data_IF_753129550473
#
_entry.id   IF_753129550473
#
_cell.length_a   1.000
_cell.length_b   1.000
_cell.length_c   1.000
_cell.angle_alpha   90.00
_cell.angle_beta   90.00
_cell.angle_gamma   90.00
#
_symmetry.space_group_name_H-M   'P 1'
#
loop_
_entity.id
_entity.type
_entity.pdbx_description
1 polymer ?
#
# COMPACT_ATOMS: atom_id res chain seq x y z
N UNK A 1 17.61 11.22 -13.15
CA UNK A 1 16.21 10.86 -11.76
C UNK A 1 16.25 10.05 -10.89
N UNK A 2 16.22 8.75 -10.91
CA UNK A 2 16.81 7.86 -9.94
C UNK A 2 18.05 8.47 -8.87
N UNK A 3 18.90 8.43 -9.45
CA UNK A 3 20.43 9.20 -8.73
C UNK A 3 20.16 10.26 -7.34
N UNK A 4 19.43 11.58 -8.84
CA UNK A 4 18.98 12.67 -7.70
C UNK A 4 18.05 12.52 -6.58
N UNK A 5 17.15 11.27 -6.65
CA UNK A 5 16.35 11.19 -5.69
C UNK A 5 16.29 10.74 -4.70
N UNK A 6 17.47 9.55 -5.02
CA UNK A 6 18.25 9.26 -3.65
C UNK A 6 19.14 10.28 -2.95
N UNK A 7 19.76 11.21 -3.86
CA UNK A 7 20.78 11.91 -3.15
C UNK A 7 20.16 13.00 -2.64
N UNK A 8 18.80 13.72 -3.29
CA UNK A 8 17.69 14.10 -2.55
C UNK A 8 17.09 13.92 -0.84
N UNK A 9 17.21 12.13 -0.98
CA UNK A 9 16.46 11.28 0.18
C UNK A 9 17.68 11.43 1.05
N UNK A 10 19.31 11.20 1.08
CA UNK A 10 20.42 11.44 1.84
C UNK A 10 20.21 12.39 2.43
N UNK A 11 20.35 13.69 1.57
CA UNK A 11 20.35 15.06 2.26
C UNK A 11 19.51 15.44 2.71
N UNK A 12 17.68 15.37 3.08
CA UNK A 12 16.85 15.32 3.97
C UNK A 12 16.91 14.59 5.02
N UNK A 13 17.42 13.35 4.89
CA UNK A 13 17.86 12.36 5.95
C UNK A 13 19.20 12.73 7.01
N UNK A 14 20.37 13.63 6.50
CA UNK A 14 21.26 13.59 7.18
C UNK A 14 21.51 14.22 7.87
N UNK A 15 20.18 14.47 9.29
CA UNK A 15 20.00 15.03 10.47
C UNK A 15 19.87 13.19 11.41
N UNK A 16 18.97 13.02 10.77
CA UNK A 16 18.72 11.57 10.84
C UNK A 16 19.17 10.03 11.05
N UNK A 17 20.25 9.92 10.03
CA UNK A 17 20.65 8.78 9.14
C UNK A 17 21.94 9.23 8.16
N UNK A 18 23.60 8.59 8.88
CA UNK A 18 24.53 8.90 7.77
C UNK A 18 24.40 7.86 6.67
N UNK A 19 24.51 8.18 5.15
CA UNK A 19 24.47 7.55 4.01
C UNK A 19 25.93 7.05 3.68
N UNK A 20 26.48 5.85 3.69
CA UNK A 20 28.06 6.06 3.65
C UNK A 20 28.06 5.78 1.88
N UNK A 21 27.04 5.23 1.16
CA UNK A 21 27.03 5.19 -0.16
C UNK A 21 25.80 4.86 -0.32
N UNK A 22 25.73 5.22 -1.80
CA UNK A 22 24.78 4.88 -2.75
C UNK A 22 24.89 4.32 -4.12
N UNK A 23 24.67 2.84 -4.17
CA UNK A 23 24.76 2.06 -5.40
C UNK A 23 24.13 1.90 -6.23
N UNK A 24 24.44 2.89 -7.58
CA UNK A 24 22.93 2.28 -8.62
C UNK A 24 22.85 0.53 -9.11
N UNK A 25 21.87 0.02 -9.46
CA UNK A 25 21.67 -1.61 -10.16
C UNK A 25 22.40 -1.72 -10.98
N UNK A 26 22.75 -0.69 -11.90
CA UNK A 26 23.70 -0.61 -12.99
C UNK A 26 25.30 -1.19 -12.30
N UNK A 27 25.89 -0.61 -11.38
CA UNK A 27 26.86 -0.55 -11.03
C UNK A 27 26.87 -2.90 -9.91
N UNK A 28 25.39 -2.83 -9.69
CA UNK A 28 25.09 -4.08 -9.72
C UNK A 28 25.39 -4.75 -10.15
N UNK A 29 25.11 -4.71 -11.69
CA UNK A 29 24.96 -5.77 -12.84
C UNK A 29 26.42 -5.74 -13.14
N UNK A 30 27.57 -5.14 -12.63
CA UNK A 30 28.93 -5.15 -13.26
C UNK A 30 29.77 -5.94 -12.23
N UNK A 31 28.78 -6.66 -11.42
CA UNK A 31 29.71 -7.49 -9.81
C UNK A 31 29.70 -9.05 -10.76
N UNK A 32 30.92 -9.28 -10.48
CA UNK A 32 31.32 -10.60 -10.67
C UNK A 32 30.29 -11.37 -10.33
N UNK A 33 29.32 -11.50 -8.86
CA UNK A 33 28.34 -12.25 -8.46
C UNK A 33 27.35 -12.09 -9.66
N UNK A 34 26.91 -10.73 -10.38
CA UNK A 34 25.70 -10.39 -11.10
C UNK A 34 26.53 -11.12 -12.66
N UNK A 35 27.65 -11.22 -13.36
CA UNK A 35 28.08 -11.95 -14.17
C UNK A 35 27.98 -13.27 -13.94
N UNK A 36 28.45 -14.21 -12.80
CA UNK A 36 27.69 -15.60 -12.83
C UNK A 36 26.75 -15.81 -12.73
N UNK A 37 25.48 -15.52 -12.14
CA UNK A 37 24.41 -15.13 -12.26
C UNK A 37 23.81 -15.44 -13.45
N UNK A 38 24.33 -14.31 -14.49
CA UNK A 38 23.81 -14.27 -16.04
C UNK A 38 24.18 -15.46 -16.79
N UNK A 39 25.18 -15.85 -16.56
CA UNK A 39 26.51 -17.22 -17.43
C UNK A 39 25.92 -18.60 -16.52
N UNK A 40 25.12 -18.55 -15.28
CA UNK A 40 24.52 -19.91 -14.71
C UNK A 40 23.08 -19.82 -15.22
N UNK A 41 22.13 -18.78 -15.47
CA UNK A 41 20.99 -18.44 -15.36
C UNK A 41 20.07 -19.74 -16.07
N UNK A 42 20.28 -19.99 -16.99
CA UNK A 42 19.80 -21.07 -18.14
C UNK A 42 19.45 -22.32 -16.84
N UNK A 43 20.81 -22.41 -15.83
CA UNK A 43 20.58 -23.83 -14.90
C UNK A 43 19.60 -23.16 -13.24
N UNK A 44 19.26 -21.72 -13.48
CA UNK A 44 18.56 -21.48 -12.39
C UNK A 44 17.11 -21.15 -12.97
N UNK A 45 16.72 -21.14 -14.02
CA UNK A 45 15.46 -20.39 -14.81
C UNK A 45 13.95 -21.35 -14.39
N UNK A 46 14.30 -22.47 -14.05
CA UNK A 46 12.88 -23.47 -13.42
C UNK A 46 13.04 -23.02 -12.16
N UNK A 47 13.48 -23.13 -11.12
CA UNK A 47 13.50 -22.44 -9.99
C UNK A 47 12.92 -21.12 -9.50
N UNK A 48 13.41 -20.02 -10.61
CA UNK A 48 12.90 -18.74 -11.09
C UNK A 48 11.70 -18.92 -11.35
N UNK A 49 11.55 -19.69 -12.04
CA UNK A 49 10.19 -19.33 -12.78
C UNK A 49 9.35 -19.85 -11.97
N UNK A 50 9.62 -21.10 -11.24
CA UNK A 50 8.50 -21.81 -10.27
C UNK A 50 8.43 -20.74 -8.63
N UNK A 51 9.08 -20.40 -8.12
CA UNK A 51 9.17 -19.40 -7.55
C UNK A 51 7.82 -18.20 -7.67
N UNK A 52 8.06 -17.83 -8.53
CA UNK A 52 6.99 -16.94 -9.24
C UNK A 52 5.42 -17.41 -9.62
N UNK A 53 4.66 -18.68 -9.50
CA UNK A 53 3.68 -18.69 -9.50
C UNK A 53 2.96 -18.45 -8.40
N UNK A 54 1.71 -18.16 -9.02
CA UNK A 54 1.03 -17.40 -8.22
C UNK A 54 1.02 -15.64 -7.74
N UNK A 55 2.23 -15.28 -7.95
CA UNK A 55 3.28 -14.06 -7.81
C UNK A 55 2.24 -13.03 -8.87
N UNK A 56 2.69 -11.76 -8.77
CA UNK A 56 2.03 -10.29 -9.90
C UNK A 56 3.28 -9.84 -10.38
N UNK A 57 3.79 -10.94 -10.80
CA UNK A 57 6.09 -10.88 -11.43
C UNK A 57 5.76 -11.69 -12.59
N UNK A 58 6.08 -11.19 -13.79
CA UNK A 58 5.77 -11.73 -15.18
C UNK A 58 7.43 -12.75 -14.37
N UNK A 59 6.72 -14.08 -15.43
CA UNK A 59 7.80 -15.07 -15.85
C UNK A 59 8.60 -14.94 -16.79
N UNK A 60 9.82 -15.52 -16.85
CA UNK A 60 11.02 -15.23 -17.66
C UNK A 60 10.90 -16.48 -19.09
N UNK A 61 11.16 -15.51 -19.87
CA UNK A 61 10.82 -16.67 -21.62
C UNK A 61 12.02 -17.51 -21.57
N UNK A 62 12.23 -18.18 -22.25
CA UNK A 62 13.76 -19.51 -22.60
C UNK A 62 14.65 -18.73 -22.53
N UNK A 63 14.81 -18.00 -23.20
CA UNK A 63 16.85 -16.94 -23.30
C UNK A 63 16.55 -15.78 -22.70
N UNK A 64 15.05 -15.56 -21.97
CA UNK A 64 15.85 -14.13 -21.56
C UNK A 64 16.20 -14.36 -19.66
N UNK A 65 16.97 -13.29 -19.52
CA UNK A 65 18.03 -13.11 -18.32
C UNK A 65 17.13 -12.01 -17.16
N UNK A 66 17.47 -12.19 -15.82
CA UNK A 66 16.37 -11.75 -14.91
C UNK A 66 17.04 -10.07 -14.95
N UNK A 67 17.59 -9.68 -16.11
CA UNK A 67 18.07 -8.39 -15.96
C UNK A 67 17.45 -7.63 -16.85
N UNK A 68 17.43 -6.12 -17.19
CA UNK A 68 17.12 -5.70 -18.11
C UNK A 68 18.43 -4.90 -19.03
N UNK A 69 18.25 -4.94 -20.33
CA UNK A 69 18.73 -3.69 -20.84
C UNK A 69 18.41 -2.25 -20.91
N UNK A 70 19.61 -1.77 -20.94
CA UNK A 70 19.09 -0.72 -20.95
C UNK A 70 19.92 0.42 -22.30
N UNK A 71 18.79 1.53 -22.58
CA UNK A 71 19.02 2.43 -24.02
C UNK A 71 19.36 3.46 -23.69
N UNK A 72 20.44 3.68 -23.21
CA UNK A 72 20.80 5.35 -23.23
C UNK A 72 19.97 5.95 -24.09
N UNK A 73 19.85 6.11 -25.09
CA UNK A 73 19.12 7.21 -25.76
C UNK A 73 17.87 7.42 -25.78
N UNK A 74 16.70 6.80 -25.41
CA UNK A 74 15.91 7.09 -25.04
C UNK A 74 15.43 6.61 -23.73
N UNK A 75 16.29 6.41 -22.48
CA UNK A 75 16.11 5.97 -21.39
C UNK A 75 14.93 4.56 -21.23
N UNK A 76 15.00 3.66 -21.99
CA UNK A 76 14.18 2.42 -22.36
C UNK A 76 14.66 1.15 -21.56
N UNK A 77 14.19 0.24 -20.57
CA UNK A 77 14.45 -0.57 -20.56
C UNK A 77 13.94 -2.10 -21.48
N UNK A 78 14.66 -2.81 -21.86
CA UNK A 78 14.35 -4.27 -22.36
C UNK A 78 14.52 -5.48 -21.61
N UNK A 79 13.81 -6.45 -22.08
CA UNK A 79 14.52 -7.92 -21.41
C UNK A 79 15.95 -7.95 -21.97
N UNK A 80 16.72 -8.50 -21.00
CA UNK A 80 17.95 -8.87 -21.20
C UNK A 80 17.73 -10.26 -22.08
N UNK A 81 18.16 -10.66 -23.43
CA UNK A 81 17.98 -11.81 -23.68
C UNK A 81 19.72 -12.59 -23.55
N UNK A 82 19.93 -13.74 -23.50
CA UNK A 82 21.08 -14.63 -23.67
C UNK A 82 21.95 -13.98 -24.15
N UNK A 83 21.34 -13.79 -25.73
CA UNK A 83 22.45 -13.22 -26.75
C UNK A 83 22.90 -12.29 -26.75
N UNK A 84 21.97 -10.96 -26.28
CA UNK A 84 22.40 -10.21 -25.70
C UNK A 84 23.23 -9.62 -24.90
N UNK A 85 23.49 -10.52 -24.12
CA UNK A 85 24.62 -10.28 -23.06
C UNK A 85 25.77 -9.65 -23.25
N UNK A 86 26.48 -9.30 -23.75
CA UNK A 86 28.00 -8.46 -24.22
C UNK A 86 28.38 -8.20 -23.02
N UNK A 87 29.89 -7.73 -22.97
CA UNK A 87 30.60 -7.06 -21.75
C UNK A 87 30.35 -5.68 -21.95
N UNK A 88 30.02 -5.18 -22.81
CA UNK A 88 29.37 -3.46 -22.96
C UNK A 88 28.47 -3.21 -22.92
N UNK A 89 27.30 -4.32 -22.80
CA UNK A 89 26.12 -3.74 -22.66
C UNK A 89 25.86 -3.03 -20.96
N UNK A 90 24.79 -2.13 -21.70
CA UNK A 90 24.48 -1.38 -20.16
C UNK A 90 22.92 -1.99 -19.56
N UNK A 91 23.62 -2.41 -18.74
CA UNK A 91 22.62 -3.51 -17.87
C UNK A 91 22.60 -3.26 -16.78
N UNK A 92 21.18 -3.52 -15.93
CA UNK A 92 20.39 -3.58 -14.59
C UNK A 92 19.43 -4.88 -14.58
N UNK A 93 19.65 -5.40 -12.96
CA UNK A 93 19.17 -6.72 -12.59
C UNK A 93 17.76 -6.05 -12.61
N UNK A 94 17.13 -7.31 -12.82
CA UNK A 94 15.32 -7.13 -11.89
C UNK A 94 14.93 -7.06 -10.83
N UNK A 95 14.04 -7.08 -10.02
CA UNK A 95 14.09 -6.62 -8.48
C UNK A 95 14.58 -7.88 -7.96
N UNK A 96 13.92 -8.73 -8.41
CA UNK A 96 14.58 -10.38 -7.52
C UNK A 96 16.12 -10.25 -7.58
N UNK A 97 16.55 -10.54 -8.79
CA UNK A 97 18.28 -10.69 -8.89
C UNK A 97 18.72 -9.36 -8.60
N UNK A 98 18.36 -7.95 -8.17
CA UNK A 98 18.77 -7.36 -7.40
C UNK A 98 19.05 -7.31 -6.03
N UNK A 99 17.75 -7.86 -5.28
CA UNK A 99 17.61 -8.39 -4.06
C UNK A 99 18.60 -9.39 -3.74
N UNK A 100 18.49 -10.32 -4.77
CA UNK A 100 19.31 -11.43 -4.31
C UNK A 100 20.92 -11.13 -4.52
N UNK A 101 21.56 -10.48 -5.15
CA UNK A 101 23.03 -9.79 -5.69
C UNK A 101 23.25 -9.36 -3.83
N UNK A 102 22.00 -8.11 -3.90
CA UNK A 102 22.40 -7.07 -2.68
C UNK A 102 22.76 -8.32 -1.39
N UNK A 103 21.50 -8.93 -1.00
CA UNK A 103 21.65 -9.97 -0.05
C UNK A 103 22.83 -11.37 0.57
N UNK A 104 23.41 -11.50 -0.83
CA UNK A 104 24.09 -12.24 -1.34
C UNK A 104 25.97 -11.84 -1.10
N UNK A 105 25.98 -10.69 -1.02
CA UNK A 105 27.43 -10.13 -0.85
C UNK A 105 27.38 -8.25 -1.03
N UNK A 106 25.95 -7.64 0.05
CA UNK A 106 26.36 -6.10 -0.19
C UNK A 106 25.93 -5.94 1.34
N UNK A 107 25.29 -6.67 2.37
CA UNK A 107 24.95 -6.14 3.34
C UNK A 107 24.92 -7.40 3.98
N UNK A 108 24.55 -6.70 5.28
CA UNK A 108 24.37 -8.07 6.74
C UNK A 108 22.75 -8.23 6.87
N UNK A 109 22.24 -7.28 6.64
CA UNK A 109 20.91 -6.81 6.63
C UNK A 109 20.24 -6.00 5.91
N UNK A 110 18.66 -6.25 5.02
CA UNK A 110 18.73 -5.94 4.48
C UNK A 110 17.37 -5.40 4.37
N UNK A 111 17.11 -3.83 3.74
CA UNK A 111 15.89 -3.04 4.26
C UNK A 111 14.89 -3.05 3.12
N UNK A 112 13.36 -3.69 3.46
CA UNK A 112 12.30 -3.49 2.41
C UNK A 112 11.62 -2.54 2.81
N UNK A 113 10.10 -1.49 1.78
CA UNK A 113 9.50 -0.69 2.32
C UNK A 113 8.26 -2.17 2.01
N UNK A 114 7.45 -1.40 2.29
CA UNK A 114 6.44 -2.46 1.96
C UNK A 114 5.93 -2.68 0.62
N UNK A 115 6.33 -2.50 -0.42
CA UNK A 115 6.33 -2.81 -1.97
C UNK A 115 6.86 -3.92 -2.11
N UNK A 116 8.44 -4.07 -1.30
CA UNK A 116 9.45 -5.20 -1.90
C UNK A 116 9.54 -6.20 -1.02
N UNK A 117 8.60 -6.29 0.40
CA UNK A 117 8.82 -7.38 0.83
C UNK A 117 8.23 -8.19 0.37
N UNK A 118 6.71 -7.87 -0.46
CA UNK A 118 5.78 -8.84 -1.00
C UNK A 118 6.82 -10.05 -1.96
N UNK A 119 7.70 -9.75 -2.50
CA UNK A 119 8.40 -10.02 -3.44
C UNK A 119 9.70 -10.62 -3.48
N UNK A 120 10.01 -10.49 -1.96
CA UNK A 120 11.31 -11.09 -1.75
C UNK A 120 11.11 -12.26 -0.76
N UNK A 121 9.69 -12.72 -0.37
CA UNK A 121 9.57 -14.05 -0.16
C UNK A 121 9.40 -15.34 -1.49
N UNK A 122 9.29 -14.55 -2.79
CA UNK A 122 9.29 -14.94 -4.51
C UNK A 122 11.19 -15.33 -4.25
N UNK A 123 11.75 -14.21 -4.18
CA UNK A 123 13.59 -14.35 -4.15
C UNK A 123 14.06 -15.48 -3.24
N UNK A 124 13.94 -15.51 -1.48
CA UNK A 124 14.09 -16.77 -0.88
C UNK A 124 13.53 -17.93 -1.18
N UNK A 125 12.23 -18.37 -1.74
CA UNK A 125 12.39 -19.52 -2.55
C UNK A 125 12.79 -19.89 -3.55
N UNK A 126 13.26 -18.95 -4.68
CA UNK A 126 14.11 -18.89 -5.71
C UNK A 126 15.64 -19.56 -5.41
N UNK A 127 16.05 -18.83 -4.35
CA UNK A 127 17.48 -18.90 -3.59
C UNK A 127 17.74 -20.44 -3.08
N UNK A 128 16.53 -21.00 -2.02
CA UNK A 128 16.55 -21.54 -1.76
C UNK A 128 16.62 -22.79 -2.48
N UNK A 129 16.30 -22.88 -3.66
CA UNK A 129 15.90 -23.98 -4.19
C UNK A 129 17.31 -24.00 -5.26
N UNK A 130 18.14 -22.82 -5.36
CA UNK A 130 18.99 -22.78 -6.22
C UNK A 130 20.55 -22.80 -5.37
N UNK A 131 20.49 -22.48 -3.82
CA UNK A 131 21.06 -22.94 -2.96
C UNK A 131 21.55 -24.45 -2.41
N UNK A 132 20.63 -25.18 -2.23
CA UNK A 132 19.49 -26.24 -1.84
C UNK A 132 19.62 -26.60 -0.16
N UNK A 133 19.69 -25.07 0.50
CA UNK A 133 19.45 -24.97 1.50
C UNK A 133 18.66 -23.83 1.96
N UNK A 134 18.80 -23.61 3.10
CA UNK A 134 17.37 -22.89 3.31
C UNK A 134 17.73 -21.61 3.29
N UNK A 135 17.44 -20.49 2.35
CA UNK A 135 17.42 -18.70 2.00
C UNK A 135 18.33 -18.02 3.36
N UNK A 136 17.88 -18.46 4.55
CA UNK A 136 17.65 -17.85 5.53
C UNK A 136 19.14 -17.90 6.60
N UNK A 137 19.91 -19.18 5.64
CA UNK A 137 21.12 -19.73 6.14
C UNK A 137 22.40 -19.15 5.43
N UNK A 138 21.78 -18.81 4.23
CA UNK A 138 22.82 -18.72 3.18
C UNK A 138 23.18 -17.10 2.44
N UNK A 139 21.61 -16.23 2.40
CA UNK A 139 22.01 -14.74 2.40
C UNK A 139 21.11 -13.91 3.68
N UNK A 140 21.99 -12.90 3.33
CA UNK A 140 21.49 -11.86 4.64
C UNK A 140 20.12 -11.86 5.25
N UNK A 141 19.42 -11.83 6.47
CA UNK A 141 18.32 -11.69 6.39
C UNK A 141 17.76 -10.06 6.18
N UNK A 142 16.28 -9.91 5.39
CA UNK A 142 15.89 -8.89 5.64
C UNK A 142 14.33 -8.40 6.67
N UNK A 143 14.11 -6.97 6.70
CA UNK A 143 13.45 -6.47 7.46
C UNK A 143 12.03 -5.81 6.52
N UNK A 144 10.67 -5.91 6.84
CA UNK A 144 10.14 -4.87 5.79
C UNK A 144 10.03 -3.44 7.11
N UNK A 145 10.58 -2.29 6.55
CA UNK A 145 10.12 -1.17 7.37
C UNK A 145 9.42 -0.38 6.53
N UNK A 146 8.38 0.65 7.10
CA UNK A 146 7.54 1.64 6.95
C UNK A 146 8.24 3.05 7.53
N UNK A 147 8.24 4.02 6.75
CA UNK A 147 8.43 4.90 7.56
C UNK A 147 7.29 5.96 6.91
N UNK A 148 6.12 5.80 8.06
CA UNK A 148 4.96 6.27 8.13
C UNK A 148 5.35 7.77 8.62
N UNK A 149 5.15 8.88 8.34
CA UNK A 149 5.19 9.84 9.42
C UNK A 149 3.75 10.91 8.57
N UNK A 150 3.58 11.51 9.71
CA UNK A 150 2.10 12.40 9.49
C UNK A 150 2.59 13.70 9.50
N UNK A 151 2.57 15.03 8.34
CA UNK A 151 2.48 15.96 8.35
C UNK A 151 1.86 16.52 10.18
N UNK A 152 2.56 17.66 10.15
CA UNK A 152 2.86 18.29 11.82
C UNK A 152 1.64 19.37 11.72
N UNK A 153 0.22 18.71 11.03
CA UNK A 153 -0.76 19.50 11.13
C UNK A 153 -1.84 19.18 11.87
N UNK A 154 -1.26 18.26 12.85
CA UNK A 154 -2.66 17.99 13.72
C UNK A 154 -2.90 19.43 14.68
N UNK A 155 -1.65 20.16 14.64
CA UNK A 155 -1.58 21.50 15.58
C UNK A 155 -3.01 22.55 15.07
N UNK A 156 -2.99 22.30 13.89
CA UNK A 156 -4.12 22.80 12.96
C UNK A 156 -5.42 22.24 13.05
N UNK A 157 -5.67 21.12 13.84
CA UNK A 157 -7.20 20.23 13.94
C UNK A 157 -8.09 21.20 14.69
N UNK A 158 -9.06 21.86 14.57
CA UNK A 158 -9.81 22.37 15.65
C UNK A 158 -10.94 21.27 16.14
N UNK A 159 -10.97 21.69 17.46
CA UNK A 159 -11.66 20.50 18.10
C UNK A 159 -13.32 20.58 17.21
N UNK A 160 -13.73 19.14 17.07
CA UNK A 160 -14.87 18.80 16.33
C UNK A 160 -15.87 17.41 17.50
N UNK A 161 -17.40 17.66 17.48
CA UNK A 161 -18.38 17.05 18.26
C UNK A 161 -18.02 15.43 17.64
N UNK A 162 -17.26 14.48 18.57
CA UNK A 162 -17.17 12.98 17.93
C UNK A 162 -18.19 12.41 17.94
N UNK A 163 -19.58 12.88 18.06
CA UNK A 163 -20.57 12.17 19.16
C UNK A 163 -21.31 12.37 17.26
N UNK A 164 -21.26 13.83 17.19
CA UNK A 164 -21.94 14.03 15.92
C UNK A 164 -21.20 13.43 14.32
N UNK A 165 -22.08 11.80 13.91
CA UNK A 165 -21.64 11.27 13.15
C UNK A 165 -22.77 11.43 12.04
N UNK A 166 -22.46 11.13 10.72
CA UNK A 166 -23.57 10.97 9.39
C UNK A 166 -23.73 9.43 9.90
N UNK A 167 -23.84 8.42 10.79
CA UNK A 167 -23.73 7.36 10.93
C UNK A 167 -25.04 7.35 12.50
N UNK A 168 -24.67 8.34 13.21
CA UNK A 168 -25.72 8.81 14.63
C UNK A 168 -27.10 9.76 13.48
N UNK A 169 -27.06 10.50 13.02
CA UNK A 169 -27.93 11.35 12.18
C UNK A 169 -28.89 10.16 10.88
N UNK A 170 -28.15 9.32 10.40
CA UNK A 170 -28.95 7.79 9.77
C UNK A 170 -29.79 7.57 10.62
N UNK A 171 -29.42 6.81 11.93
CA UNK A 171 -30.02 6.49 12.94
C UNK A 171 -31.22 7.23 13.10
N UNK A 172 -31.06 7.72 13.05
CA UNK A 172 -32.27 8.97 13.77
C UNK A 172 -33.42 9.00 12.78
N UNK A 173 -33.23 9.16 11.65
CA UNK A 173 -33.62 9.85 10.29
C UNK A 173 -34.37 8.31 10.07
N UNK A 174 -33.71 7.28 9.68
CA UNK A 174 -34.14 5.52 9.78
C UNK A 174 -35.17 5.05 10.82
N UNK A 175 -35.24 5.70 12.12
CA UNK A 175 -35.50 4.92 13.16
C UNK A 175 -35.27 5.71 14.59
N UNK A 176 -37.12 6.81 14.01
CA UNK A 176 -36.99 8.17 15.08
C UNK A 176 -37.73 7.06 16.59
N UNK A 177 -37.64 6.24 16.70
CA UNK A 177 -38.51 5.85 17.51
C UNK A 177 -38.03 5.89 19.05
N UNK A 178 -37.03 6.12 19.06
CA UNK A 178 -35.74 6.19 20.79
C UNK A 178 -36.05 4.88 21.12
N UNK A 179 -36.54 3.81 20.89
CA UNK A 179 -36.28 2.38 21.70
C UNK A 179 -35.83 1.48 20.88
N UNK A 180 -34.69 1.65 20.49
CA UNK A 180 -33.39 1.00 20.04
C UNK A 180 -34.16 -0.07 18.93
N UNK A 181 -34.87 0.42 18.12
CA UNK A 181 -35.92 0.00 17.21
C UNK A 181 -36.98 -1.30 17.08
N UNK A 182 -37.32 -1.48 18.34
CA UNK A 182 -38.69 -2.24 18.61
C UNK A 182 -40.27 -1.59 18.15
N UNK A 183 -40.64 0.01 17.94
CA UNK A 183 -41.36 0.03 17.06
C UNK A 183 -40.89 -0.17 15.67
N UNK A 184 -40.03 0.19 15.25
CA UNK A 184 -39.82 -0.08 13.84
C UNK A 184 -39.97 -1.44 13.41
N UNK A 185 -38.92 -2.85 14.17
CA UNK A 185 -38.99 -3.96 14.30
C UNK A 185 -40.93 -4.58 14.11
N UNK A 186 -41.59 -4.13 14.64
CA UNK A 186 -43.58 -3.80 14.74
C UNK A 186 -43.56 -3.77 13.97
N UNK A 187 -43.12 -2.99 13.38
CA UNK A 187 -43.81 -2.18 12.04
C UNK A 187 -43.26 -2.88 10.69
N UNK A 188 -42.45 -3.15 10.78
CA UNK A 188 -41.74 -4.04 9.90
C UNK A 188 -42.53 -5.49 9.73
N UNK A 189 -42.71 -6.14 11.14
CA UNK A 189 -43.61 -7.70 11.31
C UNK A 189 -44.66 -7.30 10.72
N UNK A 190 -45.49 -6.22 10.84
CA UNK A 190 -46.62 -6.04 9.88
C UNK A 190 -47.08 -6.39 9.06
N UNK A 191 -45.94 -6.24 7.65
CA UNK A 191 -45.94 -6.19 6.28
C UNK A 191 -46.55 -7.71 5.92
N UNK A 192 -47.27 -7.73 5.91
CA UNK A 192 -47.58 -9.95 5.88
C UNK A 192 -48.73 -9.73 5.18
N UNK A 193 -49.14 -10.91 4.61
CA UNK A 193 -50.40 -11.19 3.62
C UNK A 193 -50.10 -10.84 2.17
N UNK A 194 -51.50 -10.29 1.96
CA UNK A 194 -51.78 -10.05 0.52
C UNK A 194 -51.47 -8.52 -0.25
N UNK A 195 -50.82 -8.74 -2.04
CA UNK A 195 -50.39 -7.48 -1.63
C UNK A 195 -51.21 -6.00 -1.45
N UNK A 196 -52.43 -6.05 -1.19
CA UNK A 196 -53.52 -5.01 -0.71
C UNK A 196 -52.72 -4.52 0.83
N UNK A 197 -52.83 -6.01 1.61
CA UNK A 197 -52.35 -5.31 3.03
C UNK A 197 -50.77 -5.07 3.68
N UNK A 198 -49.82 -5.92 2.54
CA UNK A 198 -48.57 -5.15 2.56
C UNK A 198 -48.30 -3.51 2.28
N UNK A 199 -49.49 -3.48 1.16
CA UNK A 199 -49.09 -1.71 0.37
C UNK A 199 -49.61 -0.90 1.96
N UNK A 200 -50.70 -1.34 2.55
CA UNK A 200 -51.43 -0.72 3.56
C UNK A 200 -50.73 -0.30 4.88
N UNK A 201 -49.70 -1.82 5.40
CA UNK A 201 -48.97 -1.42 6.23
C UNK A 201 -47.83 -0.79 6.19
N UNK A 202 -47.65 -1.16 4.94
CA UNK A 202 -46.18 0.12 4.54
C UNK A 202 -46.43 1.94 4.63
N UNK A 203 -47.62 1.62 4.06
CA UNK A 203 -48.12 3.35 3.98
C UNK A 203 -48.01 3.59 5.63
N UNK A 204 -48.54 2.38 6.75
CA UNK A 204 -48.90 2.92 7.95
C UNK A 204 -47.62 3.24 8.88
N UNK A 205 -46.33 2.20 8.61
CA UNK A 205 -45.30 2.20 8.48
C UNK A 205 -44.76 3.59 8.52
N UNK A 206 -44.53 3.83 7.03
CA UNK A 206 -44.17 5.48 6.04
C UNK A 206 -44.71 6.71 7.38
N UNK A 207 -46.00 6.74 7.68
CA UNK A 207 -46.19 7.25 8.46
C UNK A 207 -46.57 7.56 9.86
N UNK A 208 -46.30 6.12 10.12
CA UNK A 208 -45.68 6.28 11.74
C UNK A 208 -44.05 7.15 11.85
N UNK A 209 -43.57 6.49 10.60
CA UNK A 209 -41.97 7.55 10.85
C UNK A 209 -41.90 8.42 10.84
N UNK A 210 -42.39 9.16 9.50
CA UNK A 210 -42.91 11.09 9.39
C UNK A 210 -43.43 11.14 10.49
N UNK A 211 -43.96 10.88 11.38
CA UNK A 211 -44.83 11.56 12.43
C UNK A 211 -43.92 11.64 13.27
N UNK A 212 -43.01 10.48 13.76
CA UNK A 212 -42.06 10.44 14.96
C UNK A 212 -40.76 11.32 14.19
N UNK A 213 -40.28 11.69 13.38
CA UNK A 213 -39.30 12.77 12.57
C UNK A 213 -39.56 13.71 12.78
N UNK A 214 -41.15 14.62 12.82
CA UNK A 214 -41.59 15.57 13.13
C UNK A 214 -41.41 15.63 14.33
N UNK A 215 -41.75 14.95 15.40
CA UNK A 215 -41.75 14.74 16.83
C UNK A 215 -39.97 15.37 17.35
N UNK A 216 -38.92 14.69 16.81
CA UNK A 216 -37.65 15.21 16.86
C UNK A 216 -37.10 15.60 15.77
N UNK A 217 -37.79 16.75 15.05
CA UNK A 217 -37.13 17.68 14.11
C UNK A 217 -36.12 18.38 14.75
N UNK A 218 -36.04 18.87 15.82
CA UNK A 218 -35.05 19.74 16.64
C UNK A 218 -33.74 18.83 16.63
N UNK A 219 -34.33 17.51 17.15
CA UNK A 219 -33.00 17.17 17.45
C UNK A 219 -32.13 16.56 16.36
N UNK A 220 -33.16 16.20 15.10
CA UNK A 220 -32.65 15.82 13.86
C UNK A 220 -31.87 16.96 13.31
N UNK A 221 -32.34 18.15 13.68
CA UNK A 221 -32.07 19.60 13.03
C UNK A 221 -30.82 19.77 13.76
N UNK A 222 -30.17 20.07 14.80
CA UNK A 222 -29.36 20.22 15.59
C UNK A 222 -28.14 19.35 15.71
N UNK A 223 -28.54 18.15 15.09
CA UNK A 223 -27.69 16.95 14.75
C UNK A 223 -27.24 17.17 13.19
N UNK A 224 -27.14 17.91 12.69
CA UNK A 224 -27.45 17.93 11.20
C UNK A 224 -26.30 19.37 10.84
N UNK A 225 -26.98 20.36 12.12
CA UNK A 225 -26.15 21.73 12.04
C UNK A 225 -24.99 21.31 12.90
N UNK A 226 -24.64 20.12 13.68
CA UNK A 226 -23.04 20.18 14.06
C UNK A 226 -21.98 19.00 13.45
N UNK A 227 -23.11 18.36 12.64
CA UNK A 227 -22.14 17.82 11.13
C UNK A 227 -22.11 18.91 10.15
N UNK A 228 -22.48 19.74 9.89
CA UNK A 228 -22.46 21.40 9.35
C UNK A 228 -20.95 21.62 9.88
N UNK A 229 -21.46 21.89 11.61
CA UNK A 229 -20.25 22.63 11.98
C UNK A 229 -18.92 21.89 11.85
N UNK A 230 -18.89 20.54 12.07
CA UNK A 230 -17.64 19.74 11.59
C UNK A 230 -16.90 19.58 10.14
N UNK A 231 -17.69 20.28 9.70
CA UNK A 231 -17.61 19.72 8.09
C UNK A 231 -16.01 20.29 8.05
N UNK A 232 -15.62 20.95 8.44
CA UNK A 232 -14.17 22.44 8.13
C UNK A 232 -12.81 21.05 9.07
N UNK A 233 -13.45 21.12 10.35
CA UNK A 233 -12.48 20.30 11.19
C UNK A 233 -12.30 18.77 10.75
N UNK A 234 -13.28 18.05 10.15
CA UNK A 234 -13.07 16.75 9.62
C UNK A 234 -12.57 16.37 8.53
N UNK A 235 -12.34 17.94 7.32
CA UNK A 235 -12.03 17.72 6.26
C UNK A 235 -10.04 18.34 7.09
N UNK A 236 -9.80 18.91 7.80
CA UNK A 236 -8.54 19.14 8.13
C UNK A 236 -7.84 18.21 9.22
N UNK A 237 -8.86 17.20 9.81
CA UNK A 237 -8.62 16.10 10.60
C UNK A 237 -7.68 14.99 9.30
N UNK A 238 -8.86 14.91 7.88
CA UNK A 238 -8.51 13.91 7.07
C UNK A 238 -7.01 14.36 6.62
N UNK A 239 -7.10 15.76 6.51
CA UNK A 239 -5.32 15.80 6.03
C UNK A 239 -4.32 15.95 6.62
N UNK A 240 -4.47 16.06 7.85
CA UNK A 240 -3.60 15.90 8.82
C UNK A 240 -3.41 14.38 9.43
N UNK A 241 -3.88 13.57 9.21
CA UNK A 241 -3.89 12.09 9.24
C UNK A 241 -3.55 11.52 7.93
N UNK A 242 -3.51 11.95 6.51
CA UNK A 242 -3.33 11.29 5.43
C UNK A 242 -1.93 10.78 5.76
N UNK A 243 -1.55 9.63 4.98
CA UNK A 243 -0.37 9.37 5.46
C UNK A 243 0.78 9.03 3.97
N UNK A 244 -0.27 9.95 3.11
CA UNK A 244 0.46 9.69 1.79
C UNK A 244 0.92 11.68 1.48
N UNK A 245 1.30 12.45 2.47
CA UNK A 245 2.12 13.16 2.44
C UNK A 245 3.50 13.10 2.19
N UNK A 246 4.45 13.57 0.76
CA UNK A 246 5.63 13.29 0.47
C UNK A 246 6.01 13.79 2.46
N UNK A 247 7.14 12.83 2.25
CA UNK A 247 8.40 12.25 3.62
C UNK A 247 8.80 14.06 3.96
N UNK A 248 9.41 15.08 2.87
CA UNK A 248 9.51 15.83 3.36
C UNK A 248 9.07 17.22 4.09
N UNK A 249 7.85 17.00 3.77
CA UNK A 249 6.50 17.84 4.83
C UNK A 249 6.28 17.60 6.06
N UNK A 250 6.67 16.00 6.53
CA UNK A 250 6.58 15.63 7.64
C UNK A 250 8.09 16.02 8.68
N UNK A 251 8.82 16.65 7.91
CA UNK A 251 10.41 16.87 8.61
C UNK A 251 10.00 17.93 9.35
N UNK A 252 9.88 17.56 10.51
CA UNK A 252 10.44 19.34 11.44
C UNK A 252 11.87 19.68 11.61
N UNK A 253 12.37 20.73 11.15
CA UNK A 253 13.18 21.36 10.95
C UNK A 253 13.50 21.66 12.44
N UNK A 254 14.62 20.01 13.41
CA UNK A 254 15.06 20.24 15.04
C UNK A 254 16.00 20.46 15.14
#
# INVERSE_FOLDING_TARGET
LAMQMAHAANVLLGARARVDATVAATSFARTSLAVAMRREFALMRGAYNHALEGQRIARLSGDELPFWRLDSANSSRLPLLSSDNTPNALLAPRALALTAIARMGACDLFIHGTGGGKYDGAMEAWMSAVLKVDSQQAIAPMTVVTATRLAPLAQFIEPFDVSATPRALSRLEQDPFADAGVTKAQLLGRIVGSRLEKRAAFVAMRRAIEAARKQRADEINALRARLGANARALRTHALATDRTWPFPFSMTNT
#
